data_IF_912130980514
#
_entry.id   IF_912130980514
#
_cell.length_a   1.000
_cell.length_b   1.000
_cell.length_c   1.000
_cell.angle_alpha   90.00
_cell.angle_beta   90.00
_cell.angle_gamma   90.00
#
_symmetry.space_group_name_H-M   'P 1'
#
loop_
_entity.id
_entity.type
_entity.pdbx_description
1 polymer ?
#
# COMPACT_ATOMS: atom_id res chain seq x y z
N UNK A 1 77.20 12.80 -3.13
CA UNK A 1 77.30 14.32 -2.65
C UNK A 1 76.20 14.89 -3.56
N UNK A 2 75.15 15.39 -3.49
CA UNK A 2 75.04 16.56 -3.03
C UNK A 2 74.81 17.77 -4.32
N UNK A 3 74.29 18.94 -4.22
CA UNK A 3 72.78 19.31 -3.97
C UNK A 3 71.86 19.81 -5.13
N UNK A 4 70.66 19.78 -5.52
CA UNK A 4 69.63 20.59 -4.68
C UNK A 4 69.75 22.05 -4.93
N UNK A 5 68.40 22.52 -5.84
CA UNK A 5 67.62 23.80 -5.70
C UNK A 5 68.03 25.32 -6.17
N UNK A 6 67.18 26.08 -6.67
CA UNK A 6 66.05 26.22 -7.43
C UNK A 6 65.46 27.22 -7.85
N UNK A 7 64.74 28.23 -8.86
CA UNK A 7 64.47 29.36 -9.08
C UNK A 7 63.30 30.04 -9.43
N UNK A 8 62.29 30.08 -8.73
CA UNK A 8 60.90 30.14 -9.40
C UNK A 8 60.50 31.16 -10.27
N UNK A 9 58.84 31.28 -10.35
CA UNK A 9 58.40 32.14 -10.95
C UNK A 9 56.85 31.98 -10.54
N UNK A 10 55.62 33.07 -10.74
CA UNK A 10 54.34 32.26 -9.73
C UNK A 10 53.43 32.62 -10.41
N UNK A 11 52.03 31.61 -9.81
CA UNK A 11 51.15 32.16 -9.94
C UNK A 11 49.86 31.99 -11.09
N UNK A 12 48.68 31.71 -10.77
CA UNK A 12 47.28 31.60 -11.35
C UNK A 12 46.89 30.77 -12.05
N UNK A 13 46.03 29.91 -11.31
CA UNK A 13 44.76 28.93 -12.00
C UNK A 13 43.67 28.14 -10.95
N UNK A 14 42.25 28.78 -10.87
CA UNK A 14 41.39 28.66 -10.19
C UNK A 14 41.30 27.22 -9.80
N UNK A 15 41.31 26.91 -8.42
CA UNK A 15 40.54 25.75 -7.95
C UNK A 15 39.28 25.43 -8.29
N UNK A 16 38.47 25.11 -8.99
CA UNK A 16 36.73 24.85 -9.09
C UNK A 16 36.84 24.73 -7.72
N UNK A 17 35.85 25.38 -7.26
CA UNK A 17 34.88 25.25 -5.68
C UNK A 17 33.77 24.30 -6.43
N UNK A 18 34.39 22.84 -5.82
CA UNK A 18 33.55 21.82 -5.94
C UNK A 18 32.39 22.22 -5.10
N UNK A 19 30.82 22.92 -5.30
CA UNK A 19 30.01 23.01 -4.04
C UNK A 19 30.28 22.02 -3.21
N UNK A 20 30.26 22.56 -1.90
CA UNK A 20 30.04 21.86 -0.62
C UNK A 20 28.92 21.04 -0.80
N UNK A 21 28.89 19.79 -0.92
CA UNK A 21 28.14 19.03 -0.99
C UNK A 21 28.12 18.99 0.51
N UNK A 22 27.05 19.95 1.07
CA UNK A 22 26.29 18.80 2.53
C UNK A 22 26.16 17.85 2.69
N UNK A 23 27.01 16.87 3.39
CA UNK A 23 27.24 15.53 3.59
C UNK A 23 25.78 15.37 4.15
N UNK A 24 24.55 15.50 3.68
CA UNK A 24 23.19 14.63 4.31
C UNK A 24 24.02 12.99 3.94
N UNK A 25 23.76 12.53 5.25
CA UNK A 25 24.09 11.20 5.42
C UNK A 25 22.56 10.74 5.07
N UNK A 26 22.36 10.31 3.88
CA UNK A 26 21.37 9.39 3.19
C UNK A 26 21.52 8.61 2.98
N UNK A 27 20.81 7.76 4.31
CA UNK A 27 21.48 6.22 4.16
C UNK A 27 19.81 5.63 3.16
N UNK A 28 20.61 4.67 2.34
CA UNK A 28 19.42 3.86 1.45
C UNK A 28 18.16 3.61 2.66
N UNK A 29 16.84 3.40 2.10
CA UNK A 29 15.83 2.42 2.93
C UNK A 29 15.35 1.62 1.78
N UNK A 30 15.33 0.15 2.86
CA UNK A 30 15.52 -0.92 2.23
C UNK A 30 13.79 -0.67 1.98
N UNK A 31 13.03 -1.05 0.38
CA UNK A 31 11.66 -1.08 0.39
C UNK A 31 11.21 -2.88 -0.06
N UNK A 32 10.09 -3.31 0.43
CA UNK A 32 9.74 -4.73 0.37
C UNK A 32 8.24 -4.45 -0.44
N UNK A 33 8.53 -5.29 -1.24
CA UNK A 33 6.88 -5.04 -1.78
C UNK A 33 5.64 -5.86 -1.32
N UNK A 34 4.43 -4.73 -0.27
CA UNK A 34 3.65 -5.39 0.31
C UNK A 34 3.09 -6.83 -0.13
N UNK A 35 3.34 -7.36 0.67
CA UNK A 35 2.33 -8.91 0.53
C UNK A 35 0.57 -9.03 0.28
N UNK A 36 0.14 -7.92 0.70
CA UNK A 36 -1.24 -7.42 -0.03
C UNK A 36 -1.35 -6.01 -0.68
N UNK A 37 -2.24 -6.40 -1.65
CA UNK A 37 -1.91 -5.05 -2.29
C UNK A 37 -3.53 -4.34 -1.92
N UNK A 38 -4.64 -4.52 -1.29
CA UNK A 38 -5.22 -4.09 -0.41
C UNK A 38 -6.31 -4.73 0.62
N UNK A 39 -6.14 -3.37 1.60
CA UNK A 39 -7.36 -3.87 2.83
C UNK A 39 -8.66 -3.55 3.34
N UNK A 40 -9.65 -4.78 3.65
CA UNK A 40 -10.70 -4.16 3.52
C UNK A 40 -11.28 -4.08 4.72
N UNK A 41 -12.06 -3.01 4.88
CA UNK A 41 -12.85 -2.66 6.80
C UNK A 41 -14.45 -2.72 5.96
N UNK A 42 -15.05 -3.84 7.05
CA UNK A 42 -16.97 -3.20 6.25
C UNK A 42 -17.39 -2.68 7.53
N UNK A 43 -18.32 -1.72 7.05
CA UNK A 43 -18.85 -1.09 8.35
C UNK A 43 -20.47 -1.38 8.02
N UNK A 44 -21.26 -1.05 8.92
CA UNK A 44 -22.54 -1.01 9.65
C UNK A 44 -22.75 0.30 9.92
N UNK A 45 -23.07 1.24 9.15
CA UNK A 45 -22.83 2.65 9.62
C UNK A 45 -22.14 3.62 10.06
N UNK A 46 -21.79 4.03 11.32
CA UNK A 46 -20.39 4.41 11.96
C UNK A 46 -19.73 3.36 12.72
N UNK A 47 -20.29 1.72 13.00
CA UNK A 47 -19.44 0.75 13.07
C UNK A 47 -18.65 -0.14 12.76
N UNK A 48 -17.49 -0.18 12.72
CA UNK A 48 -16.66 -1.16 11.98
C UNK A 48 -17.21 -2.90 13.05
N UNK A 49 -17.56 -3.58 11.35
CA UNK A 49 -18.12 -4.69 11.61
C UNK A 49 -17.38 -6.06 11.34
N UNK A 50 -16.31 -7.26 12.14
CA UNK A 50 -15.43 -8.21 11.62
C UNK A 50 -14.14 -7.60 11.11
N UNK A 51 -13.76 -8.52 11.06
CA UNK A 51 -11.72 -8.37 10.54
C UNK A 51 -11.56 -7.06 9.48
N UNK A 52 -10.56 -6.75 9.64
CA UNK A 52 -9.98 -6.41 8.07
C UNK A 52 -9.36 -8.17 7.20
N UNK A 53 -10.15 -7.45 6.09
CA UNK A 53 -10.06 -8.57 5.04
C UNK A 53 -8.54 -7.76 4.47
N UNK A 54 -7.37 -8.89 3.65
CA UNK A 54 -6.13 -8.50 3.20
C UNK A 54 -6.24 -9.30 1.78
N UNK A 55 -6.02 -8.39 0.83
CA UNK A 55 -6.08 -9.42 -0.29
C UNK A 55 -4.36 -9.55 -0.89
N UNK A 56 -4.28 -10.85 -1.12
CA UNK A 56 -3.19 -10.98 -1.69
C UNK A 56 -3.09 -11.65 -3.01
N UNK A 57 -4.15 -12.35 -3.75
CA UNK A 57 -4.81 -12.11 -4.97
C UNK A 57 -4.93 -11.32 -5.56
N UNK A 58 -4.51 -11.08 -7.27
CA UNK A 58 -4.58 -10.08 -8.04
C UNK A 58 -6.54 -9.80 -8.53
N UNK A 59 -7.12 -10.76 -8.12
CA UNK A 59 -8.96 -10.01 -7.84
C UNK A 59 -9.58 -11.10 -6.51
N UNK A 60 -10.43 -10.33 -6.25
CA UNK A 60 -11.11 -10.64 -5.12
C UNK A 60 -12.59 -10.40 -5.25
N UNK A 61 -13.24 -10.75 -4.66
CA UNK A 61 -14.87 -10.60 -4.57
C UNK A 61 -15.44 -10.28 -3.12
N UNK A 62 -15.98 -9.05 -2.62
CA UNK A 62 -17.20 -8.95 -1.47
C UNK A 62 -18.54 -8.97 -1.65
N UNK A 63 -18.96 -10.04 -0.73
CA UNK A 63 -20.41 -10.82 -1.61
C UNK A 63 -20.89 -10.61 0.03
N UNK A 64 -22.60 -10.99 -0.23
CA UNK A 64 -23.58 -10.94 1.07
C UNK A 64 -23.26 -12.48 1.42
N UNK A 65 -22.45 -13.14 0.74
CA UNK A 65 -22.96 -14.74 0.88
C UNK A 65 -21.90 -15.32 2.70
N UNK A 66 -22.09 -16.53 3.02
CA UNK A 66 -21.85 -16.97 4.05
C UNK A 66 -20.47 -17.89 3.71
N UNK A 67 -19.84 -17.69 2.84
CA UNK A 67 -18.32 -18.63 3.00
C UNK A 67 -17.00 -18.35 3.56
N UNK A 68 -16.58 -18.71 4.79
CA UNK A 68 -15.29 -18.34 5.36
C UNK A 68 -14.39 -18.76 4.79
N UNK A 69 -13.96 -19.79 3.52
CA UNK A 69 -13.05 -20.87 3.77
C UNK A 69 -12.48 -20.26 2.89
N UNK A 70 -12.59 -19.48 1.63
CA UNK A 70 -11.62 -19.26 0.21
C UNK A 70 -11.31 -17.05 0.59
N UNK A 71 -10.02 -17.38 0.37
CA UNK A 71 -9.19 -16.22 0.85
C UNK A 71 -9.36 -15.39 -0.42
N UNK A 72 -10.02 -15.48 -1.68
CA UNK A 72 -10.64 -14.54 -2.69
C UNK A 72 -11.69 -13.96 -2.36
N UNK A 73 -12.55 -14.75 -1.52
CA UNK A 73 -13.85 -13.90 -0.95
C UNK A 73 -14.25 -13.76 0.49
N UNK A 74 -14.17 -12.18 0.45
CA UNK A 74 -15.00 -11.49 1.46
C UNK A 74 -16.24 -11.87 1.68
N UNK A 75 -17.05 -12.44 2.47
CA UNK A 75 -18.42 -12.95 2.83
C UNK A 75 -18.90 -12.34 3.80
N UNK A 76 -19.11 -11.25 3.56
CA UNK A 76 -20.08 -9.95 4.30
C UNK A 76 -21.27 -11.24 5.42
N UNK A 77 -21.68 -11.85 5.01
CA UNK A 77 -23.15 -12.59 5.05
C UNK A 77 -22.80 -13.40 6.70
N UNK A 78 -21.56 -14.04 6.87
CA UNK A 78 -21.65 -14.41 8.07
C UNK A 78 -21.16 -13.60 9.13
N UNK A 79 -20.33 -12.31 9.16
CA UNK A 79 -20.27 -11.16 9.86
C UNK A 79 -21.64 -10.96 11.09
N UNK A 80 -21.36 -11.22 12.36
CA UNK A 80 -22.43 -10.59 13.66
C UNK A 80 -22.28 -9.14 13.83
N UNK A 81 -23.22 -8.27 14.13
CA UNK A 81 -23.32 -6.98 14.68
C UNK A 81 -24.18 -7.53 15.89
N UNK A 82 -24.25 -6.94 16.99
CA UNK A 82 -25.20 -7.56 18.19
C UNK A 82 -26.00 -5.43 18.25
N UNK A 83 -25.64 -4.31 17.49
CA UNK A 83 -26.33 -3.44 17.45
C UNK A 83 -26.72 -3.12 15.73
N UNK A 84 -27.24 -4.21 14.74
CA UNK A 84 -27.79 -4.49 13.65
C UNK A 84 -28.90 -3.91 13.42
N UNK A 85 -29.35 -3.07 13.27
CA UNK A 85 -30.74 -2.86 12.88
C UNK A 85 -31.74 -3.03 11.43
N UNK A 86 -32.78 -3.16 12.03
CA UNK A 86 -33.65 -4.03 10.55
C UNK A 86 -33.56 -3.09 9.17
N UNK A 87 -32.99 -2.10 9.31
CA UNK A 87 -32.80 -1.14 8.03
C UNK A 87 -31.36 -1.92 7.60
N UNK A 88 -30.71 -2.27 8.31
CA UNK A 88 -29.13 -2.88 7.89
C UNK A 88 -29.64 -4.40 7.86
N UNK A 89 -30.61 -5.11 7.80
CA UNK A 89 -30.30 -6.32 7.52
C UNK A 89 -30.88 -6.52 6.57
N UNK A 90 -32.16 -5.75 6.05
CA UNK A 90 -32.86 -5.45 4.57
C UNK A 90 -31.61 -5.16 3.59
N UNK A 91 -30.54 -3.95 3.69
CA UNK A 91 -29.66 -3.22 3.09
C UNK A 91 -28.92 -5.04 2.80
N UNK A 92 -28.60 -5.66 3.83
CA UNK A 92 -27.76 -6.17 3.76
C UNK A 92 -27.70 -7.69 2.91
N UNK A 93 -29.53 -8.26 2.65
CA UNK A 93 -29.92 -8.96 2.15
C UNK A 93 -29.99 -8.93 0.20
N UNK A 94 -29.90 -7.30 0.01
CA UNK A 94 -29.54 -6.84 -1.49
C UNK A 94 -27.98 -6.79 -1.53
N UNK A 95 -27.10 -7.28 -1.01
CA UNK A 95 -25.77 -7.44 -1.13
C UNK A 95 -25.37 -8.22 -2.21
N UNK A 96 -26.20 -9.69 -2.26
CA UNK A 96 -26.15 -10.78 -3.24
C UNK A 96 -24.45 -11.23 -3.56
N UNK A 97 -24.72 -10.52 -4.21
CA UNK A 97 -22.65 -11.62 -5.64
C UNK A 97 -22.18 -10.05 -5.22
N UNK A 98 -22.47 -9.06 -4.75
CA UNK A 98 -21.67 -7.71 -4.23
C UNK A 98 -20.65 -7.58 -5.02
N UNK A 99 -19.47 -6.98 -5.21
CA UNK A 99 -18.14 -6.74 -5.90
C UNK A 99 -17.40 -7.26 -6.56
N UNK A 100 -17.01 -7.33 -7.65
CA UNK A 100 -15.38 -8.00 -7.92
C UNK A 100 -14.53 -6.98 -8.17
N UNK A 101 -13.27 -7.06 -6.94
CA UNK A 101 -12.04 -5.77 -6.98
C UNK A 101 -10.82 -6.71 -7.76
N UNK A 102 -10.36 -5.96 -8.83
CA UNK A 102 -9.28 -6.65 -9.21
C UNK A 102 -8.03 -5.55 -9.86
N UNK A 103 -6.82 -5.81 -9.61
CA UNK A 103 -5.92 -5.37 -9.44
C UNK A 103 -5.34 -5.73 -10.70
N UNK A 104 -4.64 -4.75 -11.90
CA UNK A 104 -3.94 -5.34 -12.86
C UNK A 104 -3.19 -4.06 -13.11
N UNK A 105 -2.00 -3.64 -13.71
CA UNK A 105 -1.13 -2.93 -14.10
C UNK A 105 -0.90 -1.52 -13.62
N UNK A 106 -0.90 -1.55 -12.52
CA UNK A 106 -1.39 -0.53 -11.33
C UNK A 106 -2.30 -0.10 -11.25
N UNK A 107 -3.62 -0.33 -11.91
CA UNK A 107 -4.67 -0.09 -11.74
C UNK A 107 -5.62 -0.83 -10.56
N UNK A 108 -6.91 -0.20 -10.36
CA UNK A 108 -7.80 -1.45 -9.64
C UNK A 108 -9.26 -0.72 -10.21
N UNK A 109 -9.48 -2.15 -10.85
CA UNK A 109 -11.05 -2.06 -10.86
C UNK A 109 -12.06 -2.94 -10.34
N UNK A 110 -13.51 -2.32 -10.25
CA UNK A 110 -14.50 -2.72 -9.57
C UNK A 110 -15.59 -3.25 -10.64
N UNK A 111 -16.10 -4.19 -10.20
CA UNK A 111 -17.30 -5.10 -11.21
C UNK A 111 -18.45 -5.10 -10.35
N UNK A 112 -19.50 -4.52 -10.11
CA UNK A 112 -20.97 -5.14 -9.92
C UNK A 112 -21.27 -6.20 -10.32
N UNK A 113 -21.81 -7.47 -9.62
CA UNK A 113 -21.98 -8.76 -10.23
C UNK A 113 -23.76 -8.77 -9.54
#
# INVERSE_FOLDING_TARGET
MNHSMDAGSPNLSPNPMSPAHSNLDLQPVTYCEPAFWCSISYYELNQRVGETFHASQPSMTVDGFTDPSNSERFCLGLLSNVNRNAAVELTRRHIGRGVRLYYIGGEVFAECL
#
